data_IF_269680325800
#
_entry.id   IF_269680325800
#
_cell.length_a   1.000
_cell.length_b   1.000
_cell.length_c   1.000
_cell.angle_alpha   90.00
_cell.angle_beta   90.00
_cell.angle_gamma   90.00
#
_symmetry.space_group_name_H-M   'P 1'
#
loop_
_entity.id
_entity.type
_entity.pdbx_description
1 polymer ?
#
# COMPACT_ATOMS: atom_id res chain seq x y z
N UNK A 1 83.07 21.54 53.50
CA UNK A 1 81.72 21.69 53.70
C UNK A 1 80.61 21.23 52.14
N UNK A 2 80.39 20.30 52.76
CA UNK A 2 79.24 19.45 51.36
C UNK A 2 77.89 19.26 52.13
N UNK A 3 76.63 20.39 51.54
CA UNK A 3 75.19 19.99 52.07
C UNK A 3 74.63 18.91 51.06
N UNK A 4 74.41 17.88 51.73
CA UNK A 4 73.24 17.37 51.02
C UNK A 4 71.77 17.31 51.05
N UNK A 5 71.01 17.13 49.92
CA UNK A 5 69.86 17.65 49.63
C UNK A 5 69.39 16.19 49.63
N UNK A 6 68.01 15.55 50.83
CA UNK A 6 66.99 14.85 50.54
C UNK A 6 66.13 15.19 49.54
N UNK A 7 65.55 14.77 48.57
CA UNK A 7 64.55 14.74 47.86
C UNK A 7 63.45 13.89 48.35
N UNK A 8 62.17 14.63 48.91
CA UNK A 8 61.23 13.30 49.10
C UNK A 8 60.50 13.48 48.21
N UNK A 9 59.91 12.01 47.87
CA UNK A 9 59.19 11.83 46.91
C UNK A 9 57.74 11.18 47.51
N UNK A 10 56.54 12.02 47.30
CA UNK A 10 55.29 12.06 47.42
C UNK A 10 54.61 11.26 46.68
N UNK A 11 54.47 9.57 46.68
CA UNK A 11 53.60 8.79 45.82
C UNK A 11 51.97 9.44 45.62
N UNK A 12 51.66 10.03 44.64
CA UNK A 12 49.82 9.99 45.35
C UNK A 12 49.08 9.25 44.44
N UNK A 13 49.19 7.84 45.16
CA UNK A 13 47.74 6.69 44.36
C UNK A 13 46.52 7.18 44.41
N UNK A 14 46.41 7.71 43.24
CA UNK A 14 44.89 8.19 42.27
C UNK A 14 43.88 6.81 42.60
N UNK A 15 42.69 6.81 43.19
CA UNK A 15 41.85 5.75 42.91
C UNK A 15 41.34 6.02 42.07
N UNK A 16 40.76 5.69 41.39
CA UNK A 16 40.06 6.09 40.17
C UNK A 16 38.64 5.07 40.16
N UNK A 17 38.04 6.17 41.00
CA UNK A 17 36.39 5.61 40.89
C UNK A 17 35.38 5.51 38.99
N UNK A 18 35.53 4.03 38.73
CA UNK A 18 34.80 3.74 37.19
C UNK A 18 33.27 3.88 37.64
N UNK A 19 33.06 4.91 37.30
CA UNK A 19 31.78 5.14 37.37
C UNK A 19 30.84 4.46 36.64
N UNK A 20 30.31 3.43 36.27
CA UNK A 20 29.41 2.34 35.62
C UNK A 20 28.16 3.30 35.30
N UNK A 21 28.14 4.01 34.74
CA UNK A 21 26.67 4.49 34.31
C UNK A 21 25.84 3.65 33.24
N UNK A 22 25.23 2.80 34.22
CA UNK A 22 24.31 1.51 33.30
C UNK A 22 23.23 2.67 32.32
N UNK A 23 23.15 2.71 31.35
CA UNK A 23 22.33 2.91 30.48
C UNK A 23 20.98 2.35 30.17
N UNK A 24 20.16 2.93 31.36
CA UNK A 24 18.67 2.42 31.31
C UNK A 24 18.05 2.67 29.79
N UNK A 25 17.79 1.56 29.08
CA UNK A 25 17.46 1.11 28.30
C UNK A 25 15.91 1.19 28.55
N UNK A 26 15.45 2.33 27.44
CA UNK A 26 14.36 3.25 27.52
C UNK A 26 13.48 2.10 26.74
N UNK A 27 12.24 1.72 28.11
CA UNK A 27 11.17 1.33 28.02
C UNK A 27 10.82 0.67 26.55
N UNK A 28 10.59 0.17 25.98
CA UNK A 28 9.52 -0.23 24.36
C UNK A 28 8.18 0.30 24.43
N UNK A 29 8.24 1.13 23.56
CA UNK A 29 6.44 1.70 23.74
C UNK A 29 5.79 0.97 24.00
N UNK A 30 4.34 1.13 24.90
CA UNK A 30 3.44 -0.09 24.70
C UNK A 30 2.78 -0.56 23.69
N UNK A 31 2.67 -1.52 23.71
CA UNK A 31 2.01 -2.34 22.03
C UNK A 31 0.56 -1.55 21.80
N UNK A 32 0.24 -1.07 20.58
CA UNK A 32 -0.56 -0.61 19.80
C UNK A 32 -1.21 -1.96 19.46
N UNK A 33 -2.97 -1.17 19.79
CA UNK A 33 -3.92 -1.86 18.68
C UNK A 33 -4.46 -1.41 17.71
N UNK A 34 -4.76 -2.56 16.46
CA UNK A 34 -5.62 -1.97 15.29
C UNK A 34 -6.67 -2.81 15.15
N UNK A 35 -7.87 -1.85 14.81
CA UNK A 35 -8.61 -2.44 13.49
C UNK A 35 -7.63 -2.78 12.31
N UNK A 36 -8.08 -4.27 11.86
CA UNK A 36 -7.89 -4.68 10.58
C UNK A 36 -9.02 -5.15 9.18
N UNK A 37 -9.05 -3.61 8.89
CA UNK A 37 -10.51 -3.86 7.47
C UNK A 37 -9.75 -5.05 6.13
N UNK A 38 -10.86 -5.86 5.94
CA UNK A 38 -10.69 -6.85 5.26
C UNK A 38 -11.43 -6.58 3.93
N UNK A 39 -11.35 -5.80 3.01
CA UNK A 39 -12.12 -6.11 1.35
C UNK A 39 -12.14 -7.32 1.05
N UNK A 40 -13.27 -7.41 0.44
CA UNK A 40 -13.55 -9.37 -0.14
C UNK A 40 -13.87 -8.79 -1.49
N UNK A 41 -13.86 -9.81 -2.34
CA UNK A 41 -15.04 -10.19 -3.35
C UNK A 41 -16.15 -11.34 -3.06
N UNK A 42 -17.18 -10.53 -3.12
CA UNK A 42 -19.30 -11.33 -2.80
C UNK A 42 -19.76 -12.09 -3.53
N UNK A 43 -19.22 -11.71 -5.03
CA UNK A 43 -19.78 -12.36 -6.19
C UNK A 43 -18.85 -14.27 -6.11
N UNK A 44 -19.91 -14.91 -6.35
CA UNK A 44 -19.46 -16.24 -6.27
C UNK A 44 -18.87 -16.92 -5.10
N UNK A 45 -19.30 -15.90 -3.93
CA UNK A 45 -18.26 -16.67 -2.93
C UNK A 45 -19.15 -16.77 -1.61
N UNK A 46 -18.32 -16.60 -0.53
CA UNK A 46 -19.24 -17.04 1.02
C UNK A 46 -19.09 -15.50 1.60
N UNK A 47 -18.30 -14.43 0.85
CA UNK A 47 -18.21 -13.29 1.66
C UNK A 47 -19.83 -12.32 1.45
N UNK A 48 -20.11 -11.61 2.72
CA UNK A 48 -21.37 -10.92 2.34
C UNK A 48 -20.35 -8.95 2.56
N UNK A 49 -19.26 -8.53 2.20
CA UNK A 49 -18.56 -7.34 2.15
C UNK A 49 -17.23 -7.37 3.03
N UNK A 50 -17.73 -6.15 3.56
CA UNK A 50 -15.94 -5.91 4.58
C UNK A 50 -15.78 -6.73 5.91
N UNK A 51 -14.94 -7.37 6.06
CA UNK A 51 -14.77 -7.67 7.46
C UNK A 51 -13.82 -6.88 8.62
N UNK A 52 -13.85 -7.04 9.98
CA UNK A 52 -13.15 -6.60 10.47
C UNK A 52 -12.06 -7.44 11.59
N UNK A 53 -10.91 -7.10 11.81
CA UNK A 53 -10.44 -7.88 13.30
C UNK A 53 -9.71 -6.90 14.04
N UNK A 54 -9.42 -7.10 15.20
CA UNK A 54 -8.26 -6.21 15.93
C UNK A 54 -7.18 -7.11 15.78
N UNK A 55 -6.15 -6.26 15.50
CA UNK A 55 -4.87 -6.93 15.66
C UNK A 55 -3.87 -6.29 16.41
N UNK A 56 -3.03 -6.98 16.99
CA UNK A 56 -1.92 -6.84 18.25
C UNK A 56 -0.81 -6.40 17.76
N UNK A 57 -0.06 -5.02 17.46
CA UNK A 57 1.00 -5.35 17.39
C UNK A 57 2.74 -5.59 17.94
N UNK A 58 2.27 -6.22 19.01
CA UNK A 58 3.25 -7.19 19.91
C UNK A 58 3.51 -8.28 19.79
N UNK A 59 2.15 -8.92 18.96
CA UNK A 59 2.01 -10.47 18.65
C UNK A 59 2.21 -11.22 17.72
N UNK A 60 1.32 -10.24 16.52
CA UNK A 60 0.73 -10.39 14.94
C UNK A 60 -0.63 -11.04 14.81
N UNK A 61 -1.38 -10.79 16.59
CA UNK A 61 -2.37 -11.53 16.61
C UNK A 61 -3.58 -11.36 16.14
N UNK A 62 -4.23 -11.77 15.74
CA UNK A 62 -5.70 -11.15 14.44
C UNK A 62 -6.90 -11.92 15.60
N UNK A 63 -7.82 -11.00 16.15
CA UNK A 63 -8.80 -11.51 17.14
C UNK A 63 -10.24 -11.13 15.77
N UNK A 64 -10.87 -12.21 15.44
CA UNK A 64 -12.36 -11.53 14.19
C UNK A 64 -13.19 -11.47 15.23
N UNK A 65 -13.48 -9.83 14.34
CA UNK A 65 -14.80 -9.11 14.78
C UNK A 65 -15.99 -9.68 13.87
N UNK A 66 -15.82 -9.98 12.98
CA UNK A 66 -16.65 -10.46 11.39
C UNK A 66 -17.12 -9.52 10.47
N UNK A 67 -18.07 -9.94 10.02
CA UNK A 67 -18.35 -9.05 9.05
C UNK A 67 -19.22 -7.70 9.80
N UNK A 68 -18.54 -6.40 8.86
CA UNK A 68 -18.83 -5.11 9.53
C UNK A 68 -19.91 -4.26 8.48
N UNK A 69 -19.96 -4.63 7.62
CA UNK A 69 -20.89 -4.08 6.69
C UNK A 69 -20.76 -4.90 5.18
N UNK A 70 -22.25 -5.15 5.24
CA UNK A 70 -22.71 -5.68 3.77
C UNK A 70 -23.12 -4.83 2.89
N UNK A 71 -22.00 -5.13 1.69
CA UNK A 71 -21.84 -4.54 0.42
C UNK A 71 -21.38 -5.40 -0.61
N UNK A 72 -21.83 -4.91 -1.76
CA UNK A 72 -21.09 -5.94 -3.05
C UNK A 72 -19.24 -5.63 -3.58
N UNK A 73 -18.64 -6.40 -3.22
CA UNK A 73 -17.46 -6.39 -3.94
C UNK A 73 -16.13 -5.42 -3.80
N UNK A 74 -16.77 -5.13 -2.23
CA UNK A 74 -15.88 -3.94 -1.71
C UNK A 74 -13.88 -4.58 -1.96
N UNK A 75 -13.44 -4.33 -3.05
CA UNK A 75 -12.41 -5.03 -3.74
C UNK A 75 -11.32 -4.36 -3.20
N UNK A 76 -11.49 -3.15 -2.46
CA UNK A 76 -10.69 -2.16 -2.21
C UNK A 76 -10.73 -1.16 -1.14
N UNK A 77 -10.30 -0.99 -0.49
CA UNK A 77 -10.63 0.06 0.84
C UNK A 77 -9.76 1.38 1.35
N UNK A 78 -10.34 2.15 1.81
CA UNK A 78 -9.38 3.55 2.12
C UNK A 78 -9.94 4.17 3.57
N UNK A 79 -8.61 3.82 4.55
CA UNK A 79 -9.40 4.78 5.66
C UNK A 79 -8.90 6.36 5.67
N UNK A 80 -10.08 6.90 6.23
CA UNK A 80 -9.95 8.50 6.15
C UNK A 80 -8.72 8.84 7.22
N UNK A 81 -7.41 9.78 7.13
CA UNK A 81 -6.68 10.20 8.32
C UNK A 81 -7.01 10.46 9.39
N UNK A 82 -8.40 11.17 9.44
CA UNK A 82 -9.14 10.82 11.23
C UNK A 82 -9.72 10.04 11.52
N UNK A 83 -9.72 8.85 11.07
CA UNK A 83 -9.78 7.52 11.59
C UNK A 83 -11.71 7.50 11.64
N UNK A 84 -12.35 8.76 11.33
CA UNK A 84 -13.82 8.43 11.86
C UNK A 84 -14.55 7.47 10.38
N UNK A 85 -14.15 7.46 9.54
CA UNK A 85 -14.36 7.44 8.22
C UNK A 85 -13.78 6.53 7.33
N UNK A 86 -14.47 5.26 6.39
CA UNK A 86 -14.05 4.18 5.57
C UNK A 86 -14.64 4.20 4.37
N UNK A 87 -13.67 4.65 3.49
CA UNK A 87 -14.05 4.18 1.71
C UNK A 87 -13.99 2.98 1.23
N UNK A 88 -14.84 2.34 0.52
CA UNK A 88 -14.83 1.18 -0.28
C UNK A 88 -15.52 1.08 -1.83
N UNK A 89 -14.41 1.02 -2.77
CA UNK A 89 -14.76 0.86 -3.95
C UNK A 89 -15.94 -0.21 -4.06
N UNK A 90 -16.91 -0.32 -4.72
CA UNK A 90 -17.98 -1.54 -5.46
C UNK A 90 -17.94 -1.83 -6.68
N UNK A 91 -16.51 -3.22 -6.85
CA UNK A 91 -15.96 -3.41 -8.26
C UNK A 91 -17.22 -3.80 -8.79
N UNK A 92 -18.06 -3.27 -9.35
CA UNK A 92 -19.18 -3.78 -10.48
C UNK A 92 -19.32 -3.34 -11.46
N UNK A 93 -19.92 -3.54 -12.73
CA UNK A 93 -20.10 -2.90 -13.79
C UNK A 93 -21.21 -1.89 -14.06
N UNK A 94 -22.44 -2.09 -13.28
CA UNK A 94 -24.19 -1.62 -13.17
C UNK A 94 -24.14 -0.61 -12.12
N UNK A 95 -24.22 0.60 -11.77
CA UNK A 95 -24.89 1.09 -10.20
C UNK A 95 -26.39 1.75 -10.28
N UNK A 96 -27.46 1.36 -9.92
CA UNK A 96 -28.71 2.09 -10.60
C UNK A 96 -28.76 2.03 -12.22
N UNK A 97 -28.81 2.59 -12.76
CA UNK A 97 -28.72 2.93 -14.15
C UNK A 97 -27.90 3.29 -14.77
N UNK A 98 -26.45 3.73 -14.28
CA UNK A 98 -25.80 3.76 -15.03
C UNK A 98 -24.72 2.48 -15.14
N UNK A 99 -23.61 2.67 -16.51
CA UNK A 99 -22.48 1.81 -16.86
C UNK A 99 -21.41 2.39 -16.14
N UNK A 100 -21.82 1.87 -14.57
CA UNK A 100 -20.38 2.40 -13.55
C UNK A 100 -20.39 1.58 -12.76
N UNK A 101 -19.22 1.77 -11.75
CA UNK A 101 -18.99 0.63 -10.37
C UNK A 101 -19.32 1.83 -9.30
N UNK A 102 -19.67 1.70 -8.09
CA UNK A 102 -19.62 2.47 -7.02
C UNK A 102 -18.91 3.05 -6.05
N UNK A 103 -18.49 3.57 -5.49
CA UNK A 103 -17.90 4.09 -4.03
C UNK A 103 -19.00 4.14 -2.71
N UNK A 104 -18.63 3.28 -1.80
CA UNK A 104 -19.21 3.49 -0.68
C UNK A 104 -18.61 4.51 0.36
N UNK A 105 -19.13 5.18 0.82
CA UNK A 105 -18.71 6.08 2.37
C UNK A 105 -18.70 5.36 3.66
N UNK A 106 -18.66 4.99 4.39
CA UNK A 106 -19.17 4.39 5.86
C UNK A 106 -18.32 5.27 7.24
N UNK A 107 -19.09 5.34 7.93
CA UNK A 107 -18.68 6.10 9.15
C UNK A 107 -18.10 4.98 10.09
N UNK A 108 -17.19 4.79 10.78
CA UNK A 108 -16.23 4.24 11.80
C UNK A 108 -16.37 4.43 13.70
N UNK A 109 -17.81 2.75 14.00
CA UNK A 109 -18.15 3.27 15.54
C UNK A 109 -16.62 2.80 16.39
N UNK A 110 -16.09 3.57 16.39
CA UNK A 110 -14.63 3.58 16.78
C UNK A 110 -14.25 2.46 18.29
N UNK A 111 -15.57 2.23 19.10
CA UNK A 111 -15.39 1.37 19.87
C UNK A 111 -15.71 -0.27 19.28
N UNK A 112 -16.17 -0.32 18.41
CA UNK A 112 -16.29 -1.78 18.63
C UNK A 112 -16.14 -2.27 16.59
N UNK A 113 -15.70 -1.11 15.64
CA UNK A 113 -14.87 -1.46 14.49
C UNK A 113 -16.19 -1.69 13.41
N UNK A 114 -17.36 -1.78 13.73
CA UNK A 114 -18.35 -1.35 12.93
C UNK A 114 -18.89 -0.74 12.03
N UNK A 115 -18.89 -0.60 11.12
CA UNK A 115 -19.58 0.34 9.55
C UNK A 115 -20.93 0.63 9.71
N UNK A 116 -20.99 1.91 9.67
CA UNK A 116 -22.73 2.78 8.91
C UNK A 116 -22.46 3.12 7.78
N UNK A 117 -23.40 2.69 6.42
CA UNK A 117 -22.90 3.53 5.28
C UNK A 117 -23.73 4.86 5.76
N UNK A 118 -22.75 5.68 5.28
CA UNK A 118 -23.55 7.12 4.66
C UNK A 118 -23.85 7.65 3.73
N UNK A 119 -23.12 7.06 2.40
CA UNK A 119 -23.83 7.50 1.37
C UNK A 119 -23.19 6.30 0.09
N UNK A 120 -23.98 6.20 -1.35
CA UNK A 120 -23.27 5.43 -2.17
C UNK A 120 -22.94 6.66 -3.41
N UNK A 121 -21.89 6.89 -4.36
CA UNK A 121 -22.14 7.37 -5.56
C UNK A 121 -21.09 6.27 -6.29
N UNK A 122 -21.69 7.07 -7.86
CA UNK A 122 -21.28 6.25 -9.13
C UNK A 122 -19.65 6.65 -9.16
N UNK A 123 -18.95 5.43 -9.53
CA UNK A 123 -17.45 5.83 -9.30
C UNK A 123 -16.96 6.51 -10.88
N UNK A 124 -17.93 6.59 -11.56
CA UNK A 124 -17.68 7.34 -12.97
C UNK A 124 -17.03 6.59 -14.02
N UNK A 125 -17.22 5.02 -14.23
CA UNK A 125 -16.44 3.97 -15.04
C UNK A 125 -16.87 2.88 -14.16
N UNK A 126 -16.93 1.88 -14.78
CA UNK A 126 -16.74 0.40 -14.97
C UNK A 126 -16.04 -0.34 -14.10
N UNK A 127 -16.18 -1.42 -13.31
CA UNK A 127 -15.12 -2.00 -12.40
C UNK A 127 -13.62 -0.78 -11.64
N UNK A 128 -14.57 -0.37 -10.64
CA UNK A 128 -13.36 0.51 -9.80
C UNK A 128 -12.61 -0.70 -8.86
N UNK A 129 -11.23 -0.43 -9.35
CA UNK A 129 -10.67 -1.65 -8.73
C UNK A 129 -9.47 -1.17 -7.57
N UNK A 130 -9.97 0.50 -7.13
CA UNK A 130 -8.68 0.78 -6.24
C UNK A 130 -9.30 2.19 -5.96
N UNK A 131 -9.04 2.41 -4.59
CA UNK A 131 -9.23 3.79 -3.61
C UNK A 131 -8.37 4.73 -2.99
N UNK A 132 -8.17 5.57 -2.84
CA UNK A 132 -6.84 5.99 -1.57
C UNK A 132 -7.78 7.73 -1.56
N UNK A 133 -6.84 8.01 -0.24
CA UNK A 133 -7.09 9.78 -0.68
C UNK A 133 -5.67 10.44 -0.63
N UNK A 134 -6.37 11.60 -0.69
CA UNK A 134 -5.28 12.75 -0.69
C UNK A 134 -4.63 12.89 0.70
N UNK A 135 -3.60 13.79 0.75
CA UNK A 135 -3.21 13.80 2.16
C UNK A 135 -3.48 14.87 3.40
N UNK A 136 -4.59 15.47 2.28
CA UNK A 136 -5.28 16.19 3.83
C UNK A 136 -6.53 15.35 4.30
N UNK A 137 -6.81 14.43 3.41
CA UNK A 137 -8.40 13.37 3.50
C UNK A 137 -9.51 14.12 2.97
N UNK A 138 -9.33 15.34 2.22
CA UNK A 138 -10.31 16.39 1.73
C UNK A 138 -11.01 15.33 0.30
N UNK A 139 -10.08 14.82 -0.51
CA UNK A 139 -10.64 14.01 -1.54
C UNK A 139 -10.26 12.44 -1.72
N UNK A 140 -11.14 12.20 -2.40
CA UNK A 140 -11.20 10.56 -2.22
C UNK A 140 -10.80 10.36 -3.87
N UNK A 141 -9.69 9.34 -4.59
CA UNK A 141 -9.28 9.36 -5.87
C UNK A 141 -9.58 7.44 -6.27
N UNK A 142 -10.46 7.66 -7.09
CA UNK A 142 -10.37 6.33 -7.65
C UNK A 142 -10.11 5.79 -9.26
N UNK A 143 -9.37 4.83 -9.53
CA UNK A 143 -9.48 3.84 -10.49
C UNK A 143 -10.24 2.84 -10.99
N UNK A 144 -10.71 3.07 -12.32
CA UNK A 144 -12.03 2.15 -12.72
C UNK A 144 -11.56 1.06 -14.09
N UNK A 145 -10.69 0.02 -13.54
CA UNK A 145 -10.49 -1.04 -14.45
C UNK A 145 -10.77 -1.05 -16.00
N UNK A 146 -12.12 -1.54 -15.89
CA UNK A 146 -12.78 -2.05 -17.15
C UNK A 146 -13.53 -0.35 -18.28
N UNK A 147 -13.50 0.82 -17.61
CA UNK A 147 -14.27 1.92 -17.95
C UNK A 147 -12.46 2.41 -18.56
N UNK A 148 -11.33 2.11 -17.72
CA UNK A 148 -10.43 3.03 -18.29
C UNK A 148 -10.18 5.01 -17.87
N UNK A 149 -10.90 4.89 -16.74
CA UNK A 149 -10.95 5.82 -16.00
C UNK A 149 -11.03 6.22 -14.53
N UNK A 150 -10.38 7.38 -14.48
CA UNK A 150 -9.70 7.86 -13.55
C UNK A 150 -11.00 9.18 -12.32
N UNK A 151 -11.47 8.89 -11.20
CA UNK A 151 -12.11 10.46 -10.80
C UNK A 151 -11.66 10.73 -9.40
N UNK A 152 -11.96 12.14 -8.90
CA UNK A 152 -11.83 12.48 -7.59
C UNK A 152 -13.13 12.98 -7.13
N UNK A 153 -13.55 12.63 -5.48
CA UNK A 153 -14.96 12.96 -5.22
C UNK A 153 -14.64 13.69 -3.94
N UNK A 154 -15.47 14.80 -3.34
CA UNK A 154 -14.89 15.54 -2.44
C UNK A 154 -15.82 14.99 -1.16
N UNK A 155 -14.85 14.70 -0.13
CA UNK A 155 -14.98 14.26 1.28
C UNK A 155 -15.82 15.33 2.11
N UNK A 156 -17.50 15.32 2.26
CA UNK A 156 -18.47 16.37 2.89
C UNK A 156 -18.49 16.32 4.43
N UNK A 157 -18.53 17.32 5.06
CA UNK A 157 -18.85 17.56 6.36
C UNK A 157 -19.74 16.09 6.81
N UNK A 158 -19.25 15.69 7.60
CA UNK A 158 -19.84 14.01 7.90
C UNK A 158 -19.40 12.77 6.96
N UNK A 159 -18.49 13.20 6.58
CA UNK A 159 -18.00 12.12 5.56
C UNK A 159 -18.43 11.32 4.09
N UNK A 160 -19.28 12.15 4.17
CA UNK A 160 -19.78 11.33 2.69
C UNK A 160 -19.62 12.32 1.51
N UNK A 161 -19.37 11.39 0.26
CA UNK A 161 -18.88 12.18 -1.18
C UNK A 161 -19.91 12.28 -1.72
N UNK A 162 -18.90 13.63 -2.26
CA UNK A 162 -19.77 14.60 -2.97
C UNK A 162 -20.00 13.97 -4.27
N UNK A 163 -20.50 15.13 -5.41
CA UNK A 163 -20.32 14.73 -6.59
C UNK A 163 -18.65 15.07 -7.03
N UNK A 164 -18.45 14.25 -7.92
CA UNK A 164 -17.16 14.30 -8.42
C UNK A 164 -16.59 15.27 -9.08
N UNK A 165 -15.15 16.12 -8.44
CA UNK A 165 -14.50 17.33 -9.10
C UNK A 165 -13.36 17.26 -10.67
N UNK A 166 -12.94 15.64 -10.34
CA UNK A 166 -11.78 15.49 -11.24
C UNK A 166 -12.28 14.15 -11.90
N UNK A 167 -12.16 14.20 -12.91
CA UNK A 167 -12.69 12.95 -14.00
C UNK A 167 -11.26 12.69 -15.27
N UNK A 168 -10.94 11.65 -15.72
CA UNK A 168 -10.06 11.73 -17.01
C UNK A 168 -10.26 10.38 -17.27
N UNK A 169 -10.72 10.09 -18.64
CA UNK A 169 -10.79 8.87 -19.74
C UNK A 169 -9.10 8.54 -20.41
N UNK A 170 -8.63 7.82 -20.26
CA UNK A 170 -7.26 7.16 -20.79
C UNK A 170 -7.54 7.27 -22.10
N UNK A 171 -6.31 6.74 -23.02
CA UNK A 171 -6.74 6.60 -24.30
C UNK A 171 -5.61 5.98 -24.70
N UNK A 172 -5.92 4.78 -25.50
CA UNK A 172 -4.57 4.20 -26.03
C UNK A 172 -4.61 2.39 -25.90
N UNK A 173 -3.90 1.49 -26.08
CA UNK A 173 -3.51 -0.01 -26.13
C UNK A 173 -2.60 -0.39 -25.76
N UNK A 174 -2.21 -1.30 -25.42
CA UNK A 174 -1.01 -2.14 -25.39
C UNK A 174 -0.88 -3.29 -26.53
N UNK A 175 0.26 -3.87 -26.21
CA UNK A 175 0.70 -5.19 -27.53
C UNK A 175 0.03 -6.34 -26.77
N UNK A 176 -0.38 -6.68 -25.76
CA UNK A 176 -0.86 -8.23 -25.20
C UNK A 176 -2.48 -7.47 -25.86
N UNK A 177 -3.13 -8.43 -26.36
CA UNK A 177 -4.57 -7.82 -27.39
C UNK A 177 -5.97 -8.65 -26.36
N UNK A 178 -5.34 -9.24 -25.17
CA UNK A 178 -6.56 -10.01 -24.20
C UNK A 178 -6.89 -9.45 -23.51
N UNK A 179 -5.43 -8.02 -22.81
CA UNK A 179 -5.34 -7.61 -21.67
C UNK A 179 -4.78 -6.32 -21.64
N UNK A 180 -5.05 -5.74 -23.36
CA UNK A 180 -4.56 -4.47 -22.82
C UNK A 180 -5.06 -3.60 -24.73
N UNK A 181 -6.31 -4.14 -24.69
CA UNK A 181 -7.46 -3.66 -25.73
C UNK A 181 -7.47 -2.60 -25.83
N UNK A 182 -7.66 -1.81 -24.35
CA UNK A 182 -8.19 -0.87 -24.09
C UNK A 182 -7.27 0.08 -22.79
N UNK A 183 -7.81 0.92 -22.58
CA UNK A 183 -6.45 1.54 -20.99
C UNK A 183 -7.79 0.76 -19.89
N UNK A 184 -6.69 0.22 -19.13
CA UNK A 184 -7.42 -0.13 -17.84
C UNK A 184 -6.78 0.07 -16.55
N UNK A 185 -7.20 1.75 -15.87
CA UNK A 185 -6.76 2.25 -14.66
C UNK A 185 -6.70 1.72 -13.66
N UNK A 186 -5.90 0.88 -13.27
CA UNK A 186 -5.21 0.14 -11.95
C UNK A 186 -4.85 0.89 -10.58
N UNK A 187 -4.42 2.06 -10.40
CA UNK A 187 -4.23 2.56 -9.33
C UNK A 187 -4.42 3.69 -9.70
N UNK A 188 -4.37 4.84 -8.44
CA UNK A 188 -4.69 6.30 -8.71
C UNK A 188 -4.35 6.35 -7.38
N UNK A 189 -3.16 7.25 -6.90
CA UNK A 189 -2.87 8.44 -6.16
C UNK A 189 -2.42 9.82 -6.02
N UNK A 190 -2.66 10.64 -4.72
CA UNK A 190 -1.54 11.71 -4.86
C UNK A 190 -0.12 11.76 -4.50
N UNK A 191 0.59 12.40 -5.12
CA UNK A 191 1.75 12.58 -4.95
C UNK A 191 2.63 12.92 -3.12
N UNK A 192 3.18 12.45 -2.65
CA UNK A 192 3.83 12.82 -1.13
C UNK A 192 2.99 14.41 -0.57
N UNK A 193 3.26 15.10 -1.73
CA UNK A 193 3.26 16.78 -1.67
C UNK A 193 2.18 17.06 -2.02
N UNK A 194 1.45 16.20 -2.28
CA UNK A 194 0.04 16.53 -2.59
C UNK A 194 -0.40 17.23 -4.01
N UNK A 195 0.64 17.66 -4.98
CA UNK A 195 0.48 18.45 -5.92
C UNK A 195 0.31 17.97 -7.32
N UNK A 196 0.34 15.98 -7.29
CA UNK A 196 -0.07 15.82 -8.38
C UNK A 196 -0.75 14.86 -8.08
N UNK A 197 -1.68 14.47 -9.38
CA UNK A 197 -2.28 12.80 -9.29
C UNK A 197 -1.38 11.95 -10.06
N UNK A 198 -1.17 10.93 -9.85
CA UNK A 198 -0.61 9.61 -10.40
C UNK A 198 -1.53 8.49 -10.44
N UNK A 199 -1.54 8.41 -11.80
CA UNK A 199 -2.40 6.92 -12.00
C UNK A 199 -1.51 5.83 -13.04
N UNK A 200 -1.38 4.39 -12.73
CA UNK A 200 -0.89 3.29 -13.07
C UNK A 200 -2.30 2.90 -14.56
N UNK A 201 -2.04 2.77 -15.17
CA UNK A 201 -2.97 2.41 -16.27
C UNK A 201 -2.10 0.71 -17.00
N UNK A 202 -2.38 -0.44 -16.98
CA UNK A 202 -2.48 -1.46 -17.08
C UNK A 202 -2.39 -1.99 -18.81
N UNK A 203 -3.58 -1.27 -19.11
CA UNK A 203 -3.71 -1.29 -20.74
C UNK A 203 -3.19 -0.42 -21.60
N UNK A 204 -2.58 0.04 -21.07
CA UNK A 204 -1.47 1.34 -21.95
C UNK A 204 -0.04 1.61 -22.00
N UNK A 205 0.38 0.70 -20.91
CA UNK A 205 1.77 0.08 -20.43
C UNK A 205 2.39 2.10 -19.54
N UNK A 206 1.42 2.40 -18.90
CA UNK A 206 1.99 4.05 -18.41
C UNK A 206 1.40 4.10 -17.49
N UNK A 207 2.27 5.14 -16.46
CA UNK A 207 2.09 6.33 -15.47
C UNK A 207 1.64 7.26 -16.03
N UNK A 208 0.30 7.45 -15.72
CA UNK A 208 -0.11 9.15 -15.82
C UNK A 208 0.34 10.28 -15.08
N UNK A 209 0.57 11.20 -15.26
CA UNK A 209 0.92 12.45 -14.18
C UNK A 209 -0.04 12.98 -14.27
N UNK A 210 -0.98 14.04 -13.15
CA UNK A 210 -1.46 14.93 -13.61
C UNK A 210 -1.19 16.01 -12.50
N UNK A 211 -1.41 17.49 -12.81
CA UNK A 211 -1.61 18.52 -11.47
C UNK A 211 -2.99 18.23 -10.75
N UNK A 212 -2.64 18.35 -9.64
CA UNK A 212 -3.58 18.47 -8.57
C UNK A 212 -4.01 20.01 -7.84
N UNK A 213 -5.31 20.31 -8.14
CA UNK A 213 -5.51 21.50 -7.70
C UNK A 213 -6.61 20.95 -6.40
N UNK A 214 -5.46 21.32 -5.73
CA UNK A 214 -5.81 20.74 -3.89
C UNK A 214 -7.40 21.56 -3.44
N UNK A 215 -7.43 23.26 -3.94
CA UNK A 215 -9.11 23.90 -3.36
C UNK A 215 -9.98 23.44 -4.05
N UNK A 216 -10.27 22.43 -5.01
CA UNK A 216 -11.45 22.08 -5.67
C UNK A 216 -11.31 20.65 -5.87
N UNK A 217 -10.14 20.04 -5.97
CA UNK A 217 -10.11 18.52 -6.50
C UNK A 217 -10.30 18.13 -7.74
N UNK A 218 -10.06 19.09 -8.44
CA UNK A 218 -9.50 19.06 -9.74
C UNK A 218 -8.52 18.81 -10.14
N UNK A 219 -8.15 18.16 -11.70
CA UNK A 219 -6.49 17.93 -12.14
C UNK A 219 -6.85 18.35 -13.41
N UNK A 220 -5.35 18.24 -13.79
CA UNK A 220 -5.46 18.98 -15.44
C UNK A 220 -4.02 17.79 -15.99
N UNK A 221 -3.70 17.69 -17.03
CA UNK A 221 -2.96 16.59 -17.81
C UNK A 221 -1.50 17.90 -17.24
N UNK A 222 -0.62 17.03 -16.79
CA UNK A 222 0.67 17.55 -16.97
C UNK A 222 1.78 17.83 -18.19
N UNK A 223 1.40 18.75 -19.22
CA UNK A 223 2.04 18.14 -19.97
C UNK A 223 3.21 18.78 -20.76
N UNK A 224 4.28 18.88 -19.37
CA UNK A 224 5.51 18.40 -19.85
C UNK A 224 6.21 17.49 -18.97
N UNK A 225 5.38 16.69 -18.20
CA UNK A 225 6.32 15.53 -17.85
C UNK A 225 4.35 14.72 -17.65
N UNK A 226 3.90 14.11 -18.97
CA UNK A 226 2.80 13.59 -18.54
C UNK A 226 3.22 12.36 -17.84
N UNK A 227 3.88 11.71 -17.54
CA UNK A 227 4.32 10.44 -16.95
C UNK A 227 5.55 9.84 -17.53
N UNK A 228 5.73 8.55 -17.09
CA UNK A 228 6.46 7.41 -17.63
C UNK A 228 5.75 6.65 -18.53
N UNK A 229 6.28 5.75 -19.52
CA UNK A 229 6.28 4.46 -20.04
C UNK A 229 7.02 3.72 -19.70
N UNK A 230 6.00 2.33 -19.59
CA UNK A 230 7.15 1.36 -18.91
C UNK A 230 7.52 0.27 -20.25
N UNK A 231 7.96 -0.70 -20.23
CA UNK A 231 8.34 -1.52 -21.26
C UNK A 231 6.95 -2.44 -21.66
N UNK A 232 6.87 -2.34 -23.11
CA UNK A 232 5.64 -2.62 -24.18
C UNK A 232 5.41 -4.02 -23.25
N UNK A 233 3.78 -4.36 -22.94
CA UNK A 233 3.27 -5.80 -22.03
C UNK A 233 3.62 -5.39 -20.81
N UNK A 234 4.28 -4.14 -20.12
CA UNK A 234 4.56 -4.62 -18.60
C UNK A 234 2.82 -4.79 -17.93
N UNK A 235 2.24 -3.84 -18.33
CA UNK A 235 0.77 -3.98 -17.46
C UNK A 235 1.04 -3.15 -16.16
N UNK A 236 1.34 -2.16 -15.98
CA UNK A 236 1.42 -1.77 -14.57
C UNK A 236 0.42 -1.16 -13.68
N UNK A 237 0.17 -1.97 -12.82
CA UNK A 237 -0.47 -2.28 -11.69
C UNK A 237 -0.86 -1.44 -10.61
N UNK A 238 0.01 -1.21 -9.22
CA UNK A 238 0.19 -0.61 -8.46
C UNK A 238 1.30 0.07 -8.21
N UNK A 239 1.47 1.34 -7.29
CA UNK A 239 2.77 1.78 -7.10
C UNK A 239 2.98 2.46 -5.99
N UNK A 240 3.78 2.12 -5.19
CA UNK A 240 4.22 2.69 -3.77
C UNK A 240 5.68 3.86 -3.97
N UNK A 241 5.36 4.85 -3.64
CA UNK A 241 6.57 5.69 -2.90
C UNK A 241 7.29 5.17 -1.97
N UNK A 242 8.20 5.88 -1.65
CA UNK A 242 9.48 5.72 -0.71
C UNK A 242 9.03 6.29 0.19
N UNK A 243 9.03 6.59 1.68
CA UNK A 243 8.73 7.44 2.78
C UNK A 243 9.62 8.53 2.81
N UNK A 244 10.30 8.77 1.61
CA UNK A 244 11.07 10.11 1.54
C UNK A 244 10.43 10.83 0.04
N UNK A 245 9.69 10.15 -0.43
CA UNK A 245 8.98 10.83 -1.23
C UNK A 245 9.80 11.34 -2.83
N UNK A 246 11.16 10.78 -2.83
CA UNK A 246 11.49 10.57 -3.87
C UNK A 246 12.19 9.72 -4.87
N UNK A 247 11.27 8.49 -4.80
CA UNK A 247 11.71 7.25 -5.58
C UNK A 247 9.45 6.45 -5.49
N UNK A 248 9.41 5.83 -6.79
CA UNK A 248 8.10 5.37 -7.34
C UNK A 248 8.87 3.67 -7.49
N UNK A 249 7.66 2.71 -6.85
CA UNK A 249 8.40 1.63 -7.54
C UNK A 249 6.91 1.13 -7.97
N UNK A 250 6.77 0.96 -9.10
CA UNK A 250 5.26 0.42 -9.65
C UNK A 250 5.49 -1.07 -10.20
N UNK A 251 4.69 -2.11 -9.70
CA UNK A 251 4.61 -3.16 -9.76
C UNK A 251 3.74 -3.60 -11.03
N UNK A 252 4.27 -4.26 -11.77
CA UNK A 252 4.33 -4.59 -13.37
C UNK A 252 3.20 -6.16 -13.52
N UNK A 253 2.05 -6.31 -13.86
CA UNK A 253 0.81 -7.31 -13.56
C UNK A 253 1.31 -8.29 -14.15
N UNK A 254 1.79 -8.14 -15.97
CA UNK A 254 1.16 -8.90 -17.12
C UNK A 254 2.96 -9.55 -17.43
N UNK A 255 3.93 -8.73 -16.76
CA UNK A 255 5.38 -9.25 -16.97
C UNK A 255 6.00 -9.34 -16.01
N UNK A 256 5.36 -9.24 -14.62
CA UNK A 256 6.28 -10.03 -13.39
C UNK A 256 7.24 -9.12 -13.10
N UNK A 257 6.79 -7.95 -13.15
CA UNK A 257 8.38 -6.91 -12.92
C UNK A 257 8.06 -5.55 -11.35
N UNK A 258 8.93 -5.21 -11.10
CA UNK A 258 8.86 -4.05 -10.33
C UNK A 258 9.99 -3.31 -11.16
N UNK A 259 9.62 -1.85 -11.78
CA UNK A 259 10.25 -0.56 -11.87
C UNK A 259 10.48 0.13 -10.96
N UNK A 260 12.04 0.55 -10.50
CA UNK A 260 11.66 1.86 -9.84
C UNK A 260 12.13 2.74 -10.49
N UNK A 261 11.22 4.19 -9.91
CA UNK A 261 11.46 5.62 -10.09
C UNK A 261 12.53 6.59 -9.65
N UNK A 262 13.01 7.30 -10.25
CA UNK A 262 13.49 8.57 -8.98
C UNK A 262 12.03 9.50 -9.65
N UNK A 263 11.64 10.53 -8.74
CA UNK A 263 10.45 11.15 -8.51
C UNK A 263 10.96 12.67 -8.40
N UNK A 264 10.68 13.93 -9.01
CA UNK A 264 10.77 15.52 -8.92
C UNK A 264 9.50 15.90 -8.66
N UNK A 265 9.99 16.39 -7.59
CA UNK A 265 8.40 16.69 -6.44
C UNK A 265 8.04 18.17 -7.34
N UNK A 266 8.97 19.33 -8.26
CA UNK A 266 9.01 20.16 -8.31
C UNK A 266 8.49 20.23 -9.79
N UNK A 267 7.98 19.05 -10.83
CA UNK A 267 7.54 18.96 -11.75
C UNK A 267 6.49 17.98 -12.00
N UNK A 268 6.60 16.78 -11.27
CA UNK A 268 5.85 15.52 -11.04
C UNK A 268 6.56 14.17 -12.35
N UNK A 269 8.01 15.00 -12.75
CA UNK A 269 9.02 13.75 -13.67
C UNK A 269 9.44 12.60 -12.86
N UNK A 270 9.24 11.50 -13.89
CA UNK A 270 9.65 9.88 -13.38
C UNK A 270 10.64 9.53 -14.33
N UNK A 271 11.21 9.60 -13.46
CA UNK A 271 13.07 8.83 -14.61
C UNK A 271 13.28 7.39 -13.92
N UNK A 272 13.06 6.52 -14.97
CA UNK A 272 13.48 5.22 -14.92
C UNK A 272 14.65 4.79 -14.40
N UNK A 273 14.87 4.10 -13.28
CA UNK A 273 16.33 3.74 -12.68
C UNK A 273 16.77 2.50 -12.96
N UNK A 274 15.81 1.22 -12.44
CA UNK A 274 15.90 -0.15 -12.95
C UNK A 274 14.55 -0.81 -13.56
N UNK A 275 14.21 -1.68 -13.75
CA UNK A 275 13.50 -2.93 -13.58
C UNK A 275 13.55 -4.23 -13.39
N UNK A 276 13.32 -4.93 -12.27
CA UNK A 276 14.02 -5.94 -11.88
C UNK A 276 12.62 -7.03 -11.60
N UNK A 277 12.71 -8.39 -12.63
CA UNK A 277 11.94 -9.81 -11.91
C UNK A 277 11.55 -9.81 -10.62
N UNK A 278 10.17 -10.03 -10.63
CA UNK A 278 9.63 -10.02 -9.12
C UNK A 278 9.76 -12.06 -8.63
N UNK A 279 9.92 -12.66 -9.66
CA UNK A 279 10.03 -14.16 -10.13
C UNK A 279 11.67 -14.62 -9.94
N UNK A 280 12.10 -15.94 -9.14
CA UNK A 280 13.17 -16.40 -9.05
C UNK A 280 13.53 -17.16 -10.36
N UNK A 281 14.96 -17.00 -10.61
CA UNK A 281 15.20 -17.57 -12.40
C UNK A 281 14.91 -19.03 -12.81
N UNK A 282 14.80 -19.25 -11.65
CA UNK A 282 14.01 -20.88 -12.41
C UNK A 282 12.53 -21.35 -12.23
N UNK A 283 11.66 -20.22 -11.96
CA UNK A 283 10.53 -20.47 -12.28
C UNK A 283 9.89 -20.26 -13.47
N UNK A 284 9.24 -21.21 -13.89
CA UNK A 284 8.23 -21.23 -14.81
C UNK A 284 6.61 -21.91 -14.56
N UNK A 285 5.99 -21.12 -15.28
CA UNK A 285 4.69 -20.55 -15.13
C UNK A 285 4.11 -19.40 -15.07
N UNK A 286 2.74 -19.60 -15.35
CA UNK A 286 1.96 -17.76 -15.29
C UNK A 286 1.80 -17.46 -14.12
N UNK A 287 2.18 -16.47 -13.95
CA UNK A 287 2.37 -15.37 -13.03
C UNK A 287 1.88 -13.82 -12.98
N UNK A 288 0.91 -13.69 -11.97
CA UNK A 288 0.50 -12.45 -12.51
C UNK A 288 0.68 -11.27 -10.69
N UNK A 289 1.33 -9.89 -11.03
CA UNK A 289 1.80 -9.55 -9.72
C UNK A 289 0.72 -8.48 -9.44
N UNK A 290 0.94 -8.38 -8.38
CA UNK A 290 -0.27 -7.99 -7.19
C UNK A 290 -0.27 -6.79 -7.11
N UNK A 291 -0.14 -6.52 -5.64
CA UNK A 291 0.68 -5.68 -4.58
C UNK A 291 1.63 -5.45 -4.45
N UNK A 292 2.04 -4.24 -4.13
CA UNK A 292 3.32 -3.17 -4.13
C UNK A 292 3.22 -2.76 -2.67
N UNK A 293 4.24 -2.59 -1.52
CA UNK A 293 4.47 -1.99 -0.60
C UNK A 293 5.96 -1.71 0.00
N UNK A 294 6.11 -0.64 0.12
CA UNK A 294 7.75 -0.04 1.01
C UNK A 294 6.99 -0.22 2.83
N UNK A 295 8.35 -0.43 3.10
CA UNK A 295 8.16 -1.16 4.62
C UNK A 295 8.44 0.71 5.06
N UNK A 296 7.59 1.03 6.05
CA UNK A 296 7.53 2.01 6.73
C UNK A 296 9.09 3.05 7.13
N UNK A 297 10.47 1.81 7.21
CA UNK A 297 11.94 2.05 7.27
C UNK A 297 12.06 2.46 6.12
N UNK A 298 11.48 2.72 5.10
CA UNK A 298 11.91 2.88 3.71
C UNK A 298 13.38 1.92 3.16
N UNK A 299 13.48 0.93 3.82
CA UNK A 299 14.81 -0.12 3.60
C UNK A 299 14.68 -0.99 2.67
N UNK A 300 12.80 -1.95 2.72
CA UNK A 300 12.73 -2.79 2.11
C UNK A 300 11.40 -2.77 1.15
N UNK A 301 11.26 -3.24 0.10
CA UNK A 301 9.94 -3.39 -0.96
C UNK A 301 9.42 -4.55 -1.18
N UNK A 302 8.21 -4.86 -0.67
CA UNK A 302 7.59 -6.61 -0.71
C UNK A 302 6.47 -6.03 -2.23
N UNK A 303 6.87 -6.91 -2.59
CA UNK A 303 5.75 -7.19 -3.96
C UNK A 303 4.69 -8.80 -4.19
N UNK A 304 3.76 -9.04 -3.87
CA UNK A 304 3.07 -10.20 -4.21
C UNK A 304 3.03 -10.76 -5.83
N UNK A 305 2.96 -11.97 -5.77
CA UNK A 305 3.33 -13.16 -7.09
C UNK A 305 1.55 -13.96 -6.81
N UNK A 306 0.94 -13.59 -8.06
CA UNK A 306 -0.40 -14.85 -8.08
C UNK A 306 0.19 -15.63 -9.11
N UNK A 307 -0.26 -16.77 -8.81
CA UNK A 307 0.79 -18.27 -9.54
C UNK A 307 1.56 -18.73 -8.76
N UNK A 308 2.87 -18.27 -9.00
CA UNK A 308 3.95 -18.43 -7.79
C UNK A 308 3.39 -18.36 -6.67
N UNK A 309 2.47 -17.64 -5.73
CA UNK A 309 1.85 -17.32 -4.56
C UNK A 309 3.03 -17.28 -3.58
N UNK A 310 3.42 -16.18 -3.65
CA UNK A 310 4.85 -15.81 -2.97
C UNK A 310 4.94 -13.86 -2.92
N UNK A 311 5.16 -13.83 -1.77
CA UNK A 311 6.21 -12.42 -1.38
C UNK A 311 7.07 -12.10 -2.04
N UNK A 312 7.86 -11.89 -3.24
CA UNK A 312 9.30 -11.06 -3.75
C UNK A 312 9.85 -9.69 -2.63
N UNK A 313 10.48 -10.04 -2.12
CA UNK A 313 11.40 -8.96 -0.99
C UNK A 313 12.61 -8.40 -1.48
N UNK A 314 12.51 -6.81 -1.96
CA UNK A 314 13.61 -6.67 -2.04
C UNK A 314 14.17 -5.28 -1.33
N UNK A 315 15.69 -5.59 -1.15
CA UNK A 315 16.43 -4.09 -0.35
C UNK A 315 16.73 -2.93 -0.81
N UNK A 316 15.96 -1.50 -0.36
CA UNK A 316 16.31 -0.64 -1.42
C UNK A 316 17.48 -0.01 -0.92
N UNK A 317 18.33 0.88 -1.69
CA UNK A 317 19.21 1.77 -1.72
C UNK A 317 18.63 3.28 -1.12
N UNK A 318 18.75 3.60 0.09
CA UNK A 318 17.84 5.18 0.32
C UNK A 318 18.36 6.43 -0.51
N UNK A 319 19.90 6.15 -0.69
CA UNK A 319 20.58 7.20 -1.71
C UNK A 319 20.06 7.19 -3.62
N UNK A 320 20.02 6.13 -3.51
CA UNK A 320 19.87 5.93 -5.69
C UNK A 320 18.35 5.10 -5.64
N UNK A 321 17.62 4.85 -4.76
CA UNK A 321 16.24 4.47 -4.83
C UNK A 321 16.32 2.97 -6.03
N UNK A 322 17.46 2.21 -5.95
CA UNK A 322 17.71 1.27 -6.80
C UNK A 322 17.48 -0.51 -5.59
N UNK A 323 17.04 -1.43 -5.91
CA UNK A 323 16.73 -2.65 -5.49
C UNK A 323 17.79 -3.36 -5.36
N UNK A 324 17.51 -4.66 -4.36
CA UNK A 324 18.25 -5.80 -4.66
C UNK A 324 17.57 -6.60 -4.11
N UNK A 325 17.65 -7.89 -4.76
CA UNK A 325 16.36 -9.12 -4.60
C UNK A 325 17.07 -9.59 -2.87
N UNK A 326 16.27 -10.30 -2.23
CA UNK A 326 16.80 -10.27 -1.53
C UNK A 326 16.22 -12.12 -0.56
N UNK A 327 14.65 -12.10 -1.11
CA UNK A 327 14.27 -13.77 -1.00
C UNK A 327 12.37 -13.59 -1.69
N UNK A 328 12.09 -14.77 -1.81
CA UNK A 328 11.12 -15.01 -2.59
C UNK A 328 10.08 -16.18 -1.59
N UNK A 329 9.56 -15.79 -0.44
CA UNK A 329 8.97 -16.26 0.59
C UNK A 329 6.81 -16.57 -0.24
N UNK A 330 6.96 -17.87 -0.14
CA UNK A 330 5.49 -18.43 -0.23
C UNK A 330 4.53 -17.97 1.10
N UNK A 331 3.22 -17.76 0.59
CA UNK A 331 2.60 -17.03 1.28
C UNK A 331 1.76 -18.34 1.80
N UNK A 332 1.72 -19.49 2.20
CA UNK A 332 1.39 -20.73 2.42
C UNK A 332 -0.50 -20.38 2.00
N UNK A 333 -0.60 -19.91 1.23
CA UNK A 333 -2.36 -19.89 0.11
C UNK A 333 -1.95 -19.33 -0.95
N UNK A 334 -3.17 -19.47 -1.89
CA UNK A 334 -3.51 -18.70 -3.16
C UNK A 334 -3.53 -17.77 -3.02
N UNK A 335 -3.16 -17.42 -4.51
CA UNK A 335 -3.45 -16.01 -5.21
C UNK A 335 -3.43 -14.98 -3.82
N UNK A 336 -2.29 -14.34 -3.69
CA UNK A 336 -2.06 -13.53 -2.94
C UNK A 336 -2.60 -11.94 -3.21
N UNK A 337 -3.39 -11.79 -3.40
CA UNK A 337 -4.25 -10.69 -4.48
C UNK A 337 -3.50 -9.55 -3.57
N UNK A 338 -3.51 -9.23 -2.32
CA UNK A 338 -3.05 -8.29 -1.58
C UNK A 338 -2.05 -8.79 -0.28
N UNK A 339 -1.42 -7.90 0.23
CA UNK A 339 -0.80 -7.83 1.32
C UNK A 339 -1.25 -6.44 1.98
N UNK A 340 -0.74 -6.26 3.45
CA UNK A 340 -0.76 -5.56 4.09
C UNK A 340 0.67 -5.25 5.39
N UNK A 341 1.34 -4.56 5.63
CA UNK A 341 2.56 -4.23 6.75
C UNK A 341 1.69 -3.56 7.24
N UNK A 342 1.88 -3.89 8.39
CA UNK A 342 1.22 -2.98 9.85
C UNK A 342 1.66 -1.79 9.80
N UNK A 343 1.40 -1.35 10.62
CA UNK A 343 2.16 0.38 11.12
C UNK A 343 3.26 0.48 11.99
N UNK A 344 3.40 -0.53 12.43
CA UNK A 344 4.88 -0.55 13.21
C UNK A 344 6.06 -1.28 12.57
N UNK A 345 5.38 -2.27 11.02
CA UNK A 345 6.52 -2.46 10.32
C UNK A 345 6.72 -3.70 10.58
N UNK A 346 6.43 -4.29 12.08
CA UNK A 346 6.94 -5.63 12.19
C UNK A 346 6.23 -6.89 11.83
N UNK A 347 5.01 -6.92 10.97
CA UNK A 347 4.11 -7.72 10.24
C UNK A 347 3.83 -7.66 9.03
N UNK A 348 3.62 -8.42 8.41
CA UNK A 348 3.32 -8.61 6.68
C UNK A 348 2.09 -9.45 7.27
N UNK A 349 0.52 -9.06 6.44
CA UNK A 349 -0.39 -9.76 6.27
C UNK A 349 -0.98 -9.91 4.92
N UNK A 350 -0.66 -11.44 4.48
CA UNK A 350 -1.01 -11.91 2.83
C UNK A 350 -2.21 -12.30 3.26
N UNK A 351 -3.40 -11.54 2.30
CA UNK A 351 -4.52 -12.35 1.71
C UNK A 351 -4.49 -12.91 0.35
N UNK A 352 -4.48 -14.18 1.13
CA UNK A 352 -4.74 -15.03 0.02
C UNK A 352 -6.45 -15.64 -0.69
N UNK A 353 -6.69 -14.82 -1.76
CA UNK A 353 -7.93 -14.49 -1.94
C UNK A 353 -8.89 -16.06 -2.34
N UNK A 354 -8.09 -17.29 -2.87
CA UNK A 354 -8.50 -18.30 -3.44
C UNK A 354 -8.38 -19.00 -2.40
N UNK A 355 -7.62 -18.92 -1.35
CA UNK A 355 -7.69 -20.13 -0.44
C UNK A 355 -8.08 -19.32 0.92
N UNK A 356 -9.11 -18.45 0.44
CA UNK A 356 -9.74 -17.73 1.91
C UNK A 356 -9.38 -17.67 3.13
N UNK A 357 -7.84 -17.34 3.11
CA UNK A 357 -6.95 -16.82 4.68
C UNK A 357 -6.14 -15.85 4.19
N UNK A 358 -6.03 -15.18 5.41
CA UNK A 358 -5.06 -14.49 5.31
C UNK A 358 -3.78 -15.19 6.64
N UNK A 359 -2.73 -15.29 6.25
CA UNK A 359 -1.48 -15.32 7.05
C UNK A 359 -0.64 -14.66 7.26
N UNK A 360 0.02 -14.34 8.06
CA UNK A 360 0.69 -13.29 9.01
C UNK A 360 2.18 -13.99 9.56
N UNK A 361 3.13 -13.25 8.71
CA UNK A 361 4.79 -12.74 8.99
C UNK A 361 5.03 -11.88 9.41
N UNK A 362 6.07 -12.46 10.52
CA UNK A 362 7.09 -11.21 10.85
C UNK A 362 8.46 -10.91 9.97
N UNK A 363 8.34 -9.85 9.90
CA UNK A 363 9.23 -9.13 9.52
C UNK A 363 10.58 -8.66 10.37
N UNK A 364 11.59 -9.91 9.50
CA UNK A 364 13.27 -9.38 10.02
C UNK A 364 13.47 -7.40 9.67
N UNK A 365 13.63 -6.77 11.07
CA UNK A 365 13.92 -5.73 10.91
C UNK A 365 15.55 -5.64 9.91
N UNK A 366 16.44 -6.51 10.25
CA UNK A 366 17.97 -6.20 9.43
C UNK A 366 18.02 -6.79 8.07
N UNK A 367 16.68 -7.85 7.67
CA UNK A 367 17.20 -8.06 6.19
C UNK A 367 15.67 -7.80 5.90
N UNK A 368 14.87 -7.58 6.28
CA UNK A 368 13.77 -7.43 5.31
C UNK A 368 12.69 -8.95 5.27
N UNK A 369 13.32 -9.78 5.82
CA UNK A 369 12.71 -11.33 5.61
C UNK A 369 11.79 -11.80 6.48
N UNK A 370 10.65 -12.88 5.59
CA UNK A 370 9.47 -12.74 5.96
C UNK A 370 9.44 -13.84 6.80
N UNK A 371 9.22 -14.30 8.01
CA UNK A 371 8.89 -15.58 8.82
C UNK A 371 7.71 -15.80 9.37
N UNK A 372 7.25 -17.36 9.34
CA UNK A 372 5.63 -17.37 9.63
C UNK A 372 5.66 -17.70 11.39
N UNK A 373 4.34 -16.53 11.55
CA UNK A 373 4.22 -16.47 13.21
C UNK A 373 3.23 -17.47 13.37
N UNK A 374 2.38 -18.27 12.39
CA UNK A 374 1.55 -19.37 13.16
C UNK A 374 0.00 -18.97 12.75
N UNK A 375 0.15 -17.24 12.53
CA UNK A 375 -1.40 -17.03 12.72
C UNK A 375 -1.70 -16.81 11.53
N UNK A 376 -3.22 -17.78 11.19
CA UNK A 376 -3.94 -17.53 10.16
C UNK A 376 -5.53 -17.15 10.46
N UNK A 377 -5.96 -16.41 9.86
CA UNK A 377 -7.08 -16.19 10.00
C UNK A 377 -8.31 -16.52 8.51
N UNK A 378 -9.32 -17.01 8.59
CA UNK A 378 -10.19 -17.41 7.59
C UNK A 378 -10.86 -15.94 7.41
N UNK A 379 -11.48 -15.44 6.05
CA UNK A 379 -11.92 -14.84 5.52
C UNK A 379 -11.80 -15.28 4.32
N UNK A 380 -13.46 -15.02 3.41
CA UNK A 380 -14.05 -15.34 2.49
C UNK A 380 -13.26 -14.31 1.05
N UNK A 381 -12.70 -14.88 0.43
CA UNK A 381 -12.21 -14.04 -1.09
C UNK A 381 -11.16 -12.78 -0.24
N UNK A 382 -10.41 -12.84 0.38
CA UNK A 382 -10.10 -11.43 0.99
C UNK A 382 -8.56 -10.76 0.17
N UNK A 383 -9.17 -9.55 -0.02
CA UNK A 383 -8.32 -8.80 -1.53
C UNK A 383 -8.09 -7.36 -1.07
N UNK A 384 -8.34 -6.84 -0.03
CA UNK A 384 -7.31 -5.36 0.45
C UNK A 384 -7.37 -6.00 2.17
N UNK A 385 -6.64 -5.28 2.67
CA UNK A 385 -6.22 -4.59 3.94
C UNK A 385 -5.61 -3.67 4.25
N UNK A 386 -6.58 -3.34 4.75
CA UNK A 386 -5.99 -1.63 6.06
C UNK A 386 -6.34 -1.30 7.34
N UNK A 387 -5.27 -0.82 7.62
CA UNK A 387 -5.24 -0.63 9.37
C UNK A 387 -5.95 0.55 9.99
N UNK A 388 -6.47 0.57 10.77
CA UNK A 388 -6.66 1.64 11.69
C UNK A 388 -6.36 1.50 12.82
N UNK A 389 -5.71 2.62 13.76
CA UNK A 389 -5.33 2.23 15.12
C UNK A 389 -6.45 2.47 16.13
N UNK A 390 -6.06 2.35 17.29
CA UNK A 390 -7.19 1.86 18.38
C UNK A 390 -6.62 3.06 18.98
N UNK A 391 -7.46 3.59 19.68
CA UNK A 391 -6.67 4.94 21.05
C UNK A 391 -6.78 4.25 21.84
#
# INVERSE_FOLDING_TARGET
MRFARQLFAILLVFAGATFSVAQERAKPPAPKRYFAYIGTYTEKTKSKGIYAFRFDDASGKLSPIGAVAETTNPSFLAVHPNGKYLYAVNEISKFGDEESGAVSAFSIVRKTGKLTLLNQVASRGAGPCYISLDKTGRYVLVANYDAGTIAVFPVQDGGQLGKYTGFARHSGRGVKKERQEGPHAHWIATSPDNQFVLSADLGIDRILVSRFHLPDGAFTPNKANPGAKLKAGAGPRHAAFSPSGKFLYVASELNSTVTAFSYNAKDGALHELEALSTLPRDFSGDNDVAEIAVHPSGRFLYVSNRGRDSIAVFSIDPRKGTLKPVADIATQGKTPRNFAIDPSGKFLLAANQESNDIVVFHIDPASGSLTLTGQVADVPAPVCIVFLPLE
#
